data_IF_463309350208
#
_entry.id   IF_463309350208
#
_cell.length_a   1.000
_cell.length_b   1.000
_cell.length_c   1.000
_cell.angle_alpha   90.00
_cell.angle_beta   90.00
_cell.angle_gamma   90.00
#
_symmetry.space_group_name_H-M   'P 1'
#
loop_
_entity.id
_entity.type
_entity.pdbx_description
1 polymer ?
#
# COMPACT_ATOMS: atom_id res chain seq x y z
N UNK A 1 -47.78 -3.99 55.33
CA UNK A 1 -48.01 -3.52 53.99
C UNK A 1 -47.22 -2.66 53.94
N UNK A 2 -45.97 -2.45 52.85
CA UNK A 2 -45.53 -1.04 52.46
C UNK A 2 -45.49 -1.33 50.80
N UNK A 3 -46.69 -0.49 50.18
CA UNK A 3 -46.78 -0.06 49.42
C UNK A 3 -45.55 0.55 48.23
N UNK A 4 -44.64 -0.28 47.74
CA UNK A 4 -43.10 -0.03 46.81
C UNK A 4 -44.33 0.87 45.80
N UNK A 5 -44.04 2.30 45.51
CA UNK A 5 -44.08 2.71 44.16
C UNK A 5 -44.20 2.42 43.01
N UNK A 6 -44.90 2.20 42.38
CA UNK A 6 -44.81 1.11 40.54
C UNK A 6 -44.53 2.59 39.73
N UNK A 7 -44.09 3.65 40.30
CA UNK A 7 -43.67 4.95 39.29
C UNK A 7 -41.74 4.58 39.18
N UNK A 8 -41.18 3.86 40.08
CA UNK A 8 -39.69 3.40 39.63
C UNK A 8 -39.51 2.39 38.38
N UNK A 9 -40.61 1.51 38.51
CA UNK A 9 -40.26 0.63 37.37
C UNK A 9 -40.37 1.56 35.53
N UNK A 10 -41.09 2.67 35.35
CA UNK A 10 -40.96 3.10 34.11
C UNK A 10 -40.09 4.36 34.14
N UNK A 11 -39.59 4.41 34.97
CA UNK A 11 -38.05 5.19 34.35
C UNK A 11 -36.82 4.32 34.13
N UNK A 12 -36.97 2.64 34.25
CA UNK A 12 -35.62 2.11 33.43
C UNK A 12 -36.15 2.03 32.47
N UNK A 13 -37.58 1.88 32.23
CA UNK A 13 -37.49 1.64 30.50
C UNK A 13 -36.87 2.47 29.27
N UNK A 14 -35.75 3.24 29.15
CA UNK A 14 -35.73 3.94 28.72
C UNK A 14 -34.61 3.38 27.66
N UNK A 15 -35.38 3.14 27.07
CA UNK A 15 -35.53 3.05 25.28
C UNK A 15 -33.85 2.78 25.15
N UNK A 16 -33.23 1.30 24.68
CA UNK A 16 -32.43 1.29 23.78
C UNK A 16 -33.26 2.05 22.37
N UNK A 17 -32.91 2.81 21.74
CA UNK A 17 -32.84 3.38 20.50
C UNK A 17 -32.32 1.75 19.38
N UNK A 18 -34.15 1.97 18.73
CA UNK A 18 -33.67 0.61 17.71
C UNK A 18 -32.72 0.32 17.54
N UNK A 19 -31.77 -0.90 17.56
CA UNK A 19 -30.52 -0.85 16.96
C UNK A 19 -30.30 -0.84 15.70
N UNK A 20 -29.85 -0.30 14.86
CA UNK A 20 -29.55 -0.17 12.87
C UNK A 20 -29.45 -1.75 13.01
N UNK A 21 -30.08 -2.47 12.52
CA UNK A 21 -30.39 -3.70 11.78
C UNK A 21 -28.90 -4.35 11.17
N UNK A 22 -27.91 -3.30 10.72
CA UNK A 22 -27.10 -3.19 9.86
C UNK A 22 -25.42 -3.21 11.12
N UNK A 23 -25.56 -2.43 12.23
CA UNK A 23 -24.77 -3.09 13.51
C UNK A 23 -24.62 -3.93 14.13
N UNK A 24 -25.87 -4.81 14.12
CA UNK A 24 -25.87 -6.23 14.85
C UNK A 24 -25.44 -7.13 13.76
N UNK A 25 -25.79 -6.50 12.53
CA UNK A 25 -25.21 -7.94 11.53
C UNK A 25 -23.97 -7.50 11.20
N UNK A 26 -22.77 -6.48 11.55
CA UNK A 26 -21.28 -6.43 11.83
C UNK A 26 -21.15 -7.30 13.04
N UNK A 27 -21.64 -6.42 14.26
CA UNK A 27 -20.69 -6.81 15.41
C UNK A 27 -21.22 -8.66 15.76
N UNK A 28 -22.19 -9.38 14.65
CA UNK A 28 -22.11 -10.85 14.98
C UNK A 28 -21.04 -11.29 13.89
N UNK A 29 -20.67 -11.10 12.93
CA UNK A 29 -19.94 -11.09 11.29
C UNK A 29 -18.92 -12.02 11.97
N UNK A 30 -18.10 -11.86 13.01
CA UNK A 30 -16.80 -12.63 13.58
C UNK A 30 -17.05 -14.12 13.94
N UNK A 31 -18.12 -14.18 15.23
CA UNK A 31 -18.80 -15.17 15.48
C UNK A 31 -19.59 -16.46 13.96
N UNK A 32 -20.16 -15.89 13.31
CA UNK A 32 -21.32 -16.62 12.58
C UNK A 32 -21.28 -15.92 11.36
N UNK A 33 -20.07 -15.54 10.13
CA UNK A 33 -20.16 -14.99 8.76
C UNK A 33 -21.14 -15.95 7.93
N UNK A 34 -21.13 -16.79 7.90
CA UNK A 34 -22.20 -17.38 6.68
C UNK A 34 -23.49 -16.99 7.44
N UNK A 35 -23.91 -17.36 8.48
CA UNK A 35 -25.51 -17.30 9.17
C UNK A 35 -25.87 -15.31 8.90
N UNK A 36 -24.68 -14.46 8.91
CA UNK A 36 -24.63 -13.27 8.56
C UNK A 36 -25.00 -13.12 7.11
N UNK A 37 -24.11 -13.91 6.18
CA UNK A 37 -24.43 -13.71 5.07
C UNK A 37 -25.94 -14.48 5.01
N UNK A 38 -26.43 -15.53 5.44
CA UNK A 38 -28.08 -15.79 4.86
C UNK A 38 -28.73 -14.72 5.15
N UNK A 39 -28.64 -13.81 6.50
CA UNK A 39 -29.54 -13.30 6.90
C UNK A 39 -29.27 -11.50 5.85
N UNK A 40 -27.85 -10.84 6.02
CA UNK A 40 -27.90 -10.30 4.89
C UNK A 40 -28.95 -10.31 3.79
N UNK A 41 -28.84 -11.43 2.90
CA UNK A 41 -29.57 -12.23 1.64
C UNK A 41 -30.93 -12.39 1.69
N UNK A 42 -32.05 -12.24 2.87
CA UNK A 42 -32.58 -12.60 3.36
C UNK A 42 -33.54 -11.29 3.95
N UNK A 43 -32.46 -10.06 3.52
CA UNK A 43 -33.24 -8.36 4.13
C UNK A 43 -34.42 -8.24 2.79
N UNK A 44 -35.50 -7.76 3.58
CA UNK A 44 -36.17 -7.02 2.34
C UNK A 44 -35.91 -5.89 1.69
N UNK A 45 -35.58 -5.12 3.14
CA UNK A 45 -35.29 -3.37 1.72
C UNK A 45 -34.01 -3.67 1.50
N UNK A 46 -33.64 -3.18 0.43
CA UNK A 46 -32.55 -2.64 -0.48
C UNK A 46 -31.47 -2.15 0.08
N UNK A 47 -31.86 -0.85 0.34
CA UNK A 47 -31.05 0.24 1.37
C UNK A 47 -30.60 -0.61 2.30
N UNK A 48 -31.44 -1.10 3.05
CA UNK A 48 -30.89 -2.02 4.87
C UNK A 48 -29.52 -2.93 4.14
N UNK A 49 -30.02 -3.37 3.32
CA UNK A 49 -28.97 -4.76 2.71
C UNK A 49 -27.84 -3.85 2.02
N UNK A 50 -27.88 -2.76 1.20
CA UNK A 50 -26.88 -1.53 0.60
C UNK A 50 -25.88 -1.30 2.22
N UNK A 51 -26.67 -0.94 2.90
CA UNK A 51 -26.11 -0.55 4.50
C UNK A 51 -25.56 -1.43 4.84
N UNK A 52 -25.98 -2.73 5.15
CA UNK A 52 -25.15 -3.55 5.74
C UNK A 52 -23.65 -4.43 4.91
N UNK A 53 -24.39 -4.44 3.40
CA UNK A 53 -22.88 -4.77 3.07
C UNK A 53 -22.05 -3.99 2.94
N UNK A 54 -22.29 -2.58 3.09
CA UNK A 54 -21.11 -1.61 2.92
C UNK A 54 -20.41 -1.36 3.91
N UNK A 55 -20.93 -1.57 5.07
CA UNK A 55 -20.61 -2.15 6.40
C UNK A 55 -19.78 -2.93 6.90
N UNK A 56 -20.33 -4.06 6.64
CA UNK A 56 -19.27 -5.25 6.53
C UNK A 56 -18.18 -5.04 5.84
N UNK A 57 -18.16 -4.97 3.93
CA UNK A 57 -17.37 -4.77 3.58
C UNK A 57 -16.09 -3.72 3.91
N UNK A 58 -16.52 -2.86 4.80
CA UNK A 58 -15.50 -1.24 5.20
C UNK A 58 -14.72 -2.12 6.69
N UNK A 59 -15.36 -3.04 7.26
CA UNK A 59 -14.82 -3.48 8.48
C UNK A 59 -14.07 -4.97 8.20
N UNK A 60 -13.98 -5.94 7.47
CA UNK A 60 -14.18 -7.18 6.98
C UNK A 60 -13.72 -7.00 5.28
N UNK A 61 -12.75 -6.74 5.27
CA UNK A 61 -12.44 -6.26 3.36
C UNK A 61 -11.77 -7.43 3.28
N UNK A 62 -12.41 -8.05 2.21
CA UNK A 62 -11.15 -9.13 1.93
C UNK A 62 -12.20 -10.72 2.33
N UNK A 63 -13.36 -10.58 3.14
CA UNK A 63 -13.92 -11.79 3.36
C UNK A 63 -15.34 -11.44 2.99
N UNK A 64 -15.90 -10.26 2.52
CA UNK A 64 -17.05 -10.38 2.36
C UNK A 64 -17.55 -10.07 0.67
N UNK A 65 -16.54 -10.44 -0.21
CA UNK A 65 -16.41 -10.89 -1.70
C UNK A 65 -17.80 -11.21 -2.20
N UNK A 66 -18.21 -12.80 -1.58
CA UNK A 66 -19.40 -13.13 -1.59
C UNK A 66 -20.88 -12.77 -1.24
N UNK A 67 -20.78 -11.49 -0.40
CA UNK A 67 -21.92 -10.58 -0.30
C UNK A 67 -21.94 -9.64 -1.37
N UNK A 68 -21.27 -8.98 -1.67
CA UNK A 68 -21.02 -7.81 -3.18
C UNK A 68 -21.83 -8.47 -4.22
N UNK A 69 -22.09 -9.59 -4.43
CA UNK A 69 -22.79 -10.62 -5.44
C UNK A 69 -24.60 -10.19 -5.43
N UNK A 70 -25.05 -10.04 -3.74
CA UNK A 70 -26.32 -9.80 -3.44
C UNK A 70 -26.84 -8.16 -3.14
N UNK A 71 -25.82 -7.48 -3.53
CA UNK A 71 -26.29 -6.03 -3.96
C UNK A 71 -26.82 -6.26 -5.36
N UNK A 72 -27.49 -4.73 -5.43
CA UNK A 72 -28.08 -4.85 -6.94
C UNK A 72 -26.66 -4.03 -8.02
N UNK A 73 -26.72 -4.19 -9.04
CA UNK A 73 -25.83 -3.76 -10.13
C UNK A 73 -25.67 -2.19 -10.05
N UNK A 74 -24.50 -1.97 -10.14
CA UNK A 74 -24.73 -0.31 -9.57
C UNK A 74 -23.48 0.04 -8.59
N UNK A 75 -23.64 1.35 -8.30
CA UNK A 75 -22.02 1.93 -7.73
C UNK A 75 -22.16 0.62 -6.46
N UNK A 76 -22.74 0.42 -5.78
CA UNK A 76 -22.80 -0.06 -4.78
C UNK A 76 -21.78 -1.47 -4.36
N UNK A 77 -22.29 -1.93 -5.42
CA UNK A 77 -21.72 -3.81 -5.79
C UNK A 77 -20.61 -2.97 -6.31
N UNK A 78 -20.19 -2.05 -6.57
CA UNK A 78 -18.80 -1.57 -7.51
C UNK A 78 -17.80 -1.56 -6.23
N UNK A 79 -18.45 -0.52 -5.29
CA UNK A 79 -17.94 -0.18 -4.26
C UNK A 79 -17.20 -1.50 -2.87
N UNK A 80 -18.15 -2.45 -2.71
CA UNK A 80 -18.15 -3.70 -2.22
C UNK A 80 -17.18 -4.46 -3.08
N UNK A 81 -16.83 -4.70 -4.29
CA UNK A 81 -16.08 -5.51 -4.86
C UNK A 81 -14.75 -4.57 -4.62
N UNK A 82 -14.14 -3.33 -4.62
CA UNK A 82 -13.25 -2.58 -4.27
C UNK A 82 -12.66 -2.88 -2.94
N UNK A 83 -13.71 -3.11 -2.10
CA UNK A 83 -12.86 -3.42 -0.66
C UNK A 83 -12.43 -4.76 -0.47
N UNK A 84 -13.26 -5.34 -1.15
CA UNK A 84 -12.77 -7.14 -1.29
C UNK A 84 -11.68 -7.01 -1.79
N UNK A 85 -11.44 -6.63 -3.42
CA UNK A 85 -9.84 -6.64 -4.07
C UNK A 85 -8.79 -5.98 -3.07
N UNK A 86 -9.15 -5.29 -2.24
CA UNK A 86 -7.91 -4.24 -1.63
C UNK A 86 -8.00 -4.47 -0.80
N UNK A 87 -7.70 -5.16 0.28
CA UNK A 87 -8.01 -5.51 2.11
C UNK A 87 -6.92 -4.78 2.46
N UNK A 88 -5.52 -4.76 1.86
CA UNK A 88 -4.54 -4.42 2.21
C UNK A 88 -4.56 -2.81 2.55
N UNK A 89 -5.51 -2.23 1.60
CA UNK A 89 -5.42 -0.81 1.87
C UNK A 89 -6.38 -0.05 3.65
N UNK A 90 -6.94 -1.28 3.80
CA UNK A 90 -8.08 -1.29 5.02
C UNK A 90 -7.42 -1.63 6.42
N UNK A 91 -6.14 -2.45 6.27
CA UNK A 91 -5.12 -2.90 7.20
C UNK A 91 -4.34 -1.88 7.84
N UNK A 92 -4.37 -0.43 7.17
CA UNK A 92 -3.24 0.26 7.34
C UNK A 92 -4.01 1.32 8.60
N UNK A 93 -3.66 1.46 10.06
CA UNK A 93 -4.70 2.58 10.87
C UNK A 93 -5.00 3.93 10.55
N UNK A 94 -6.14 4.12 10.78
CA UNK A 94 -6.10 5.74 10.72
C UNK A 94 -5.12 6.01 11.01
N UNK A 95 -4.54 7.16 10.90
CA UNK A 95 -3.83 8.24 11.14
C UNK A 95 -4.61 8.39 12.68
N UNK A 96 -3.89 8.77 13.71
CA UNK A 96 -4.42 9.45 15.69
C UNK A 96 -5.12 10.46 15.11
N UNK A 97 -6.95 10.40 15.39
CA UNK A 97 -7.09 11.67 15.24
C UNK A 97 -6.61 13.33 16.06
N UNK A 98 -6.02 12.72 17.15
CA UNK A 98 -5.39 13.86 17.64
C UNK A 98 -3.93 14.49 16.96
N UNK A 99 -3.46 13.99 15.89
CA UNK A 99 -3.06 14.67 14.66
C UNK A 99 -3.86 15.05 14.09
N UNK A 100 -4.04 16.97 14.39
CA UNK A 100 -5.52 17.92 14.14
C UNK A 100 -5.02 17.72 12.85
N UNK A 101 -6.22 17.87 11.65
CA UNK A 101 -6.09 17.72 10.60
C UNK A 101 -5.91 18.72 9.82
N UNK A 102 -4.23 18.33 9.62
CA UNK A 102 -3.76 18.99 8.61
C UNK A 102 -4.32 19.18 7.47
N UNK A 103 -4.80 19.70 7.21
CA UNK A 103 -4.85 20.03 5.99
C UNK A 103 -4.47 20.29 4.79
N UNK A 104 -2.96 19.89 4.98
CA UNK A 104 -2.20 19.32 4.14
C UNK A 104 -1.50 17.99 4.99
N UNK A 105 -2.18 16.84 4.38
CA UNK A 105 -1.20 15.37 4.51
C UNK A 105 0.33 15.88 3.93
N UNK A 106 1.17 15.63 4.91
CA UNK A 106 2.52 15.10 4.33
C UNK A 106 2.25 14.36 3.47
N UNK A 107 2.83 14.43 2.08
CA UNK A 107 3.17 13.11 1.35
C UNK A 107 3.96 11.97 1.90
N UNK A 108 3.43 10.66 1.80
CA UNK A 108 4.29 9.71 2.60
C UNK A 108 5.55 10.12 1.81
N UNK A 109 6.28 9.86 2.56
CA UNK A 109 8.02 9.67 2.38
C UNK A 109 8.64 9.30 0.98
N UNK A 110 7.93 8.14 0.48
CA UNK A 110 8.13 7.49 -1.24
C UNK A 110 7.57 8.26 -1.79
N UNK A 111 6.81 9.39 -1.69
CA UNK A 111 5.73 10.20 -2.93
C UNK A 111 6.51 11.29 -2.68
N UNK A 112 7.44 11.78 -3.81
CA UNK A 112 7.92 13.05 -3.74
C UNK A 112 6.83 14.08 -4.53
N UNK A 113 6.61 15.18 -3.90
CA UNK A 113 5.48 15.90 -4.49
C UNK A 113 5.70 17.41 -4.57
N UNK A 114 5.92 17.97 -5.42
CA UNK A 114 6.16 19.72 -5.44
C UNK A 114 5.08 20.20 -3.95
N UNK A 115 5.78 20.91 -4.26
CA UNK A 115 4.48 21.77 -2.78
C UNK A 115 4.14 22.69 -3.74
N UNK A 116 3.84 22.94 -4.80
CA UNK A 116 2.89 23.68 -6.14
C UNK A 116 1.67 22.61 -5.49
N UNK A 117 1.50 21.51 -6.06
CA UNK A 117 0.57 19.90 -5.95
C UNK A 117 0.01 20.14 -4.51
N UNK A 118 0.66 20.37 -3.33
CA UNK A 118 -0.19 20.42 -2.64
C UNK A 118 -0.71 21.88 -1.54
N UNK A 119 -0.28 22.73 -2.73
CA UNK A 119 -0.92 24.13 -2.23
C UNK A 119 -2.52 23.77 -3.10
N UNK A 120 -3.17 23.04 -4.06
CA UNK A 120 -4.56 22.84 -4.50
C UNK A 120 -5.70 22.23 -3.52
N UNK A 121 -4.75 21.37 -2.55
CA UNK A 121 -6.07 20.82 -1.82
C UNK A 121 -6.72 22.19 -0.65
N UNK A 122 -5.57 22.53 -0.50
CA UNK A 122 -5.73 23.82 0.60
C UNK A 122 -6.77 24.72 0.63
N UNK A 123 -6.94 25.27 -0.81
CA UNK A 123 -7.22 25.99 -1.85
C UNK A 123 -9.12 25.29 -2.19
N UNK A 124 -9.27 23.81 -2.17
CA UNK A 124 -10.66 23.53 -3.00
C UNK A 124 -11.45 23.48 -1.63
N UNK A 125 -12.50 24.35 -2.31
CA UNK A 125 -13.69 24.04 -1.51
C UNK A 125 -14.74 23.15 -1.76
N UNK A 126 -15.47 22.49 -0.75
CA UNK A 126 -16.61 21.30 -1.04
C UNK A 126 -17.26 21.77 -1.79
N UNK A 127 -18.01 20.95 -3.14
CA UNK A 127 -18.90 20.96 -3.87
C UNK A 127 -19.73 19.69 -3.94
N UNK A 128 -20.62 19.34 -3.17
CA UNK A 128 -21.47 18.07 -3.55
C UNK A 128 -22.48 18.28 -4.46
N UNK A 129 -22.28 19.34 -5.12
CA UNK A 129 -23.28 19.12 -6.13
C UNK A 129 -24.90 18.88 -6.09
N UNK A 130 -25.50 18.51 -6.95
CA UNK A 130 -26.97 17.47 -6.09
C UNK A 130 -26.56 16.19 -5.28
N UNK A 131 -25.63 15.85 -4.46
CA UNK A 131 -25.42 14.54 -3.73
C UNK A 131 -26.25 15.82 -2.44
N UNK A 132 -26.29 14.84 -1.32
CA UNK A 132 -26.03 15.34 0.10
C UNK A 132 -24.63 14.86 0.64
N UNK A 133 -24.31 15.59 1.52
CA UNK A 133 -23.07 15.62 2.44
C UNK A 133 -22.81 14.12 2.67
N UNK A 134 -23.99 14.02 3.41
CA UNK A 134 -23.96 12.26 3.96
C UNK A 134 -23.79 10.92 3.48
N UNK A 135 -24.19 11.37 2.03
CA UNK A 135 -23.86 10.74 0.64
C UNK A 135 -22.75 10.05 0.16
N UNK A 136 -21.89 9.38 1.09
CA UNK A 136 -20.51 9.39 0.23
C UNK A 136 -20.98 8.50 -0.88
N UNK A 137 -21.52 7.68 -1.17
CA UNK A 137 -21.61 7.10 -2.75
C UNK A 137 -22.09 7.49 -3.70
N UNK A 138 -22.54 8.57 -3.61
CA UNK A 138 -23.18 9.39 -4.62
C UNK A 138 -21.99 10.32 -4.99
N UNK A 139 -21.31 11.20 -3.82
CA UNK A 139 -20.17 11.90 -4.04
C UNK A 139 -18.90 10.99 -4.14
N UNK A 140 -18.73 10.24 -4.70
CA UNK A 140 -17.77 9.07 -4.69
C UNK A 140 -18.11 8.61 -6.30
N UNK A 141 -19.01 8.65 -6.69
CA UNK A 141 -19.86 8.50 -7.73
C UNK A 141 -19.53 9.80 -9.30
N UNK A 142 -19.98 10.45 -8.38
CA UNK A 142 -19.87 12.37 -8.93
C UNK A 142 -18.30 12.34 -8.94
N UNK A 143 -17.16 12.63 -8.08
CA UNK A 143 -16.12 12.31 -8.56
C UNK A 143 -15.36 11.78 -9.30
N UNK A 144 -15.13 10.17 -9.51
CA UNK A 144 -14.80 8.89 -10.16
C UNK A 144 -15.78 9.43 -11.69
N UNK A 145 -16.89 10.59 -12.25
CA UNK A 145 -17.36 10.90 -13.38
C UNK A 145 -16.34 12.01 -13.57
N UNK A 146 -16.11 12.83 -12.84
CA UNK A 146 -15.46 14.23 -13.11
C UNK A 146 -14.26 14.03 -13.16
N UNK A 147 -13.94 13.02 -12.78
CA UNK A 147 -12.18 13.03 -12.89
C UNK A 147 -12.14 11.98 -14.91
N UNK A 148 -12.67 10.91 -15.05
CA UNK A 148 -12.94 10.16 -16.15
C UNK A 148 -13.42 11.48 -17.27
N UNK A 149 -13.66 12.72 -16.74
CA UNK A 149 -14.14 13.75 -18.31
C UNK A 149 -12.79 14.82 -17.68
N UNK A 150 -11.72 14.71 -17.41
CA UNK A 150 -10.39 15.50 -17.17
C UNK A 150 -11.06 16.46 -15.91
N UNK A 151 -11.92 16.56 -15.18
CA UNK A 151 -12.27 17.60 -14.54
C UNK A 151 -11.98 17.12 -13.18
N UNK A 152 -10.69 17.40 -12.90
CA UNK A 152 -9.93 17.01 -11.65
C UNK A 152 -10.58 18.05 -10.25
N UNK A 153 -10.92 18.98 -10.64
CA UNK A 153 -11.09 20.12 -9.34
C UNK A 153 -12.12 19.63 -8.57
N UNK A 154 -13.21 19.21 -10.07
CA UNK A 154 -14.29 18.66 -9.48
C UNK A 154 -14.73 17.78 -9.13
N UNK A 155 -13.97 16.75 -9.07
CA UNK A 155 -13.44 15.49 -8.19
C UNK A 155 -13.08 15.32 -7.55
N UNK A 156 -11.86 16.30 -7.24
CA UNK A 156 -11.24 16.92 -5.72
C UNK A 156 -12.78 17.25 -4.65
N UNK A 157 -13.07 18.42 -5.12
CA UNK A 157 -14.38 19.11 -4.58
C UNK A 157 -15.51 18.30 -3.61
N UNK A 158 -15.98 17.09 -4.73
CA UNK A 158 -16.81 16.25 -4.22
C UNK A 158 -16.49 15.50 -3.25
N UNK A 159 -15.11 14.15 -3.58
CA UNK A 159 -14.37 13.94 -2.38
C UNK A 159 -13.79 14.68 -1.44
N UNK A 160 -13.60 15.74 -1.28
CA UNK A 160 -13.26 16.94 0.18
C UNK A 160 -14.93 17.10 0.74
N UNK A 161 -15.83 16.93 -0.38
CA UNK A 161 -17.21 16.72 0.65
C UNK A 161 -18.38 15.52 1.56
N UNK A 162 -16.99 14.52 1.15
CA UNK A 162 -17.54 13.65 2.04
C UNK A 162 -16.42 13.61 3.98
N UNK A 163 -17.64 13.44 4.44
CA UNK A 163 -17.82 13.78 5.77
C UNK A 163 -16.81 12.86 6.95
N UNK A 164 -16.43 11.19 6.35
CA UNK A 164 -15.70 10.17 6.58
C UNK A 164 -14.90 10.47 6.22
N UNK A 165 -13.26 10.43 6.94
CA UNK A 165 -11.91 10.63 6.43
C UNK A 165 -11.51 9.21 5.56
N UNK A 166 -12.03 7.84 5.72
CA UNK A 166 -11.80 6.98 5.36
C UNK A 166 -12.01 6.62 4.42
N UNK A 167 -13.61 7.02 4.27
CA UNK A 167 -14.49 7.06 2.71
C UNK A 167 -14.14 7.97 1.69
N UNK A 168 -13.46 9.34 2.31
CA UNK A 168 -12.77 10.58 1.68
C UNK A 168 -11.56 9.99 1.10
N UNK A 169 -10.78 9.19 1.84
CA UNK A 169 -9.65 9.07 0.61
C UNK A 169 -9.51 7.52 0.14
N UNK A 170 -10.35 6.89 0.17
CA UNK A 170 -11.12 5.87 -0.84
C UNK A 170 -11.85 6.60 -2.24
N UNK A 171 -12.87 7.88 -1.88
CA UNK A 171 -13.08 8.76 -2.79
C UNK A 171 -11.92 8.78 -3.63
N UNK A 172 -11.04 9.60 -3.19
CA UNK A 172 -9.77 10.09 -3.63
C UNK A 172 -9.01 8.96 -4.80
N UNK A 173 -8.34 8.35 -4.24
CA UNK A 173 -8.21 6.97 -4.52
C UNK A 173 -8.84 6.54 -5.86
N UNK A 174 -10.16 6.28 -5.88
CA UNK A 174 -11.40 5.53 -6.74
C UNK A 174 -11.25 6.97 -7.90
N UNK A 175 -11.07 8.10 -7.67
CA UNK A 175 -11.53 9.43 -8.94
C UNK A 175 -10.01 9.25 -9.69
N UNK A 176 -9.02 8.85 -9.00
CA UNK A 176 -7.59 8.87 -9.14
C UNK A 176 -7.14 8.19 -10.31
N UNK A 177 -7.62 6.88 -9.87
CA UNK A 177 -8.10 5.13 -10.76
C UNK A 177 -8.92 5.78 -12.15
N UNK A 178 -10.02 6.52 -11.88
CA UNK A 178 -10.83 6.89 -12.91
C UNK A 178 -9.80 7.95 -14.06
N UNK A 179 -9.36 9.04 -13.46
CA UNK A 179 -8.34 9.71 -14.81
C UNK A 179 -8.04 8.42 -15.63
N UNK A 180 -8.28 9.17 -16.90
CA UNK A 180 -7.89 8.05 -18.05
C UNK A 180 -6.57 8.17 -18.30
N UNK A 181 -5.85 7.12 -18.56
CA UNK A 181 -4.39 6.68 -18.34
C UNK A 181 -3.83 7.29 -19.35
N UNK A 182 -2.81 8.27 -19.00
CA UNK A 182 -2.01 8.49 -20.28
C UNK A 182 -0.68 9.17 -19.46
N UNK A 183 0.62 9.54 -19.54
CA UNK A 183 1.60 10.69 -19.29
C UNK A 183 0.97 12.06 -19.44
N UNK A 184 0.36 12.53 -20.28
CA UNK A 184 -0.08 14.05 -19.82
C UNK A 184 -1.14 13.87 -18.82
N UNK A 185 -2.12 12.68 -18.55
CA UNK A 185 -3.05 13.06 -17.67
C UNK A 185 -2.64 12.12 -16.13
N UNK A 186 -1.53 11.90 -16.00
CA UNK A 186 -0.85 11.41 -14.83
C UNK A 186 -0.86 12.44 -13.53
N UNK A 187 0.00 13.32 -13.86
CA UNK A 187 0.20 14.29 -13.10
C UNK A 187 -1.47 14.81 -12.36
N UNK A 188 -2.57 14.65 -13.43
CA UNK A 188 -4.14 15.11 -12.83
C UNK A 188 -4.24 13.75 -11.59
N UNK A 189 -3.71 12.45 -11.89
CA UNK A 189 -4.36 11.53 -11.48
C UNK A 189 -3.40 11.49 -9.98
N UNK A 190 -2.10 11.74 -10.35
CA UNK A 190 -1.46 11.93 -8.96
C UNK A 190 -1.40 13.09 -8.06
N UNK A 191 -2.65 13.94 -8.56
CA UNK A 191 -3.16 14.92 -7.89
C UNK A 191 -4.06 14.35 -6.88
N UNK A 192 -4.78 13.83 -7.22
CA UNK A 192 -5.65 12.98 -6.51
C UNK A 192 -5.34 12.30 -5.54
N UNK A 193 -4.18 11.72 -6.02
CA UNK A 193 -3.97 10.64 -4.90
C UNK A 193 -3.41 10.79 -3.74
N UNK A 194 -3.07 12.52 -3.86
CA UNK A 194 -2.63 13.26 -2.49
C UNK A 194 -3.48 13.04 -1.53
N UNK A 195 -4.76 13.60 -1.82
CA UNK A 195 -5.78 13.85 -1.23
C UNK A 195 -6.74 12.31 -0.50
N UNK A 196 -5.65 10.75 -1.11
CA UNK A 196 -5.94 9.87 -0.88
C UNK A 196 -5.09 9.57 0.82
N UNK A 197 -4.79 10.60 1.33
CA UNK A 197 -4.00 10.63 2.48
C UNK A 197 -3.21 9.50 2.96
N UNK A 198 -3.69 8.47 3.76
CA UNK A 198 -3.00 7.45 4.30
C UNK A 198 -3.04 6.02 2.96
N UNK A 199 -3.70 5.92 1.99
CA UNK A 199 -3.88 5.59 0.56
C UNK A 199 -2.76 6.34 -0.71
N UNK A 200 -2.39 7.38 -0.37
CA UNK A 200 -1.24 8.29 -1.17
C UNK A 200 -0.44 7.62 -2.11
N UNK A 201 0.19 6.29 -1.38
CA UNK A 201 1.82 5.66 -1.94
C UNK A 201 0.66 4.81 -2.50
N UNK A 202 -0.34 3.57 -2.07
CA UNK A 202 -0.71 2.36 -2.82
C UNK A 202 -1.42 3.32 -4.04
N UNK A 203 -1.88 4.25 -4.02
CA UNK A 203 -2.71 5.16 -5.10
C UNK A 203 -1.68 5.54 -6.56
N UNK A 204 -0.76 6.03 -6.03
CA UNK A 204 0.21 6.52 -6.95
C UNK A 204 0.61 4.98 -7.70
N UNK A 205 0.84 4.18 -6.93
CA UNK A 205 1.59 2.73 -7.46
C UNK A 205 0.12 2.09 -8.33
N UNK A 206 -1.11 2.39 -8.25
CA UNK A 206 -2.03 1.90 -9.45
C UNK A 206 -2.00 2.94 -10.26
N UNK A 207 -2.30 3.82 -10.15
CA UNK A 207 -1.96 5.01 -11.07
C UNK A 207 -0.87 4.85 -11.99
N UNK A 208 0.19 4.75 -11.75
CA UNK A 208 1.35 4.07 -12.69
C UNK A 208 1.01 2.60 -13.42
N UNK A 209 0.55 1.71 -12.66
CA UNK A 209 0.94 0.91 -13.47
C UNK A 209 -0.71 0.59 -14.13
N UNK A 210 -1.63 1.63 -14.56
CA UNK A 210 -2.64 1.71 -15.17
C UNK A 210 -2.47 2.62 -16.61
N UNK A 211 -1.13 3.59 -16.11
CA UNK A 211 -0.61 4.20 -17.39
C UNK A 211 0.50 3.22 -18.19
N UNK A 212 0.52 2.00 -17.73
CA UNK A 212 1.90 1.68 -17.87
C UNK A 212 1.28 0.30 -18.95
N UNK A 213 0.11 0.09 -18.25
CA UNK A 213 -0.67 -1.33 -18.82
C UNK A 213 -1.58 -1.15 -20.15
N UNK A 214 -1.88 -0.08 -20.68
CA UNK A 214 -2.63 -0.08 -21.92
C UNK A 214 -1.72 -0.60 -23.27
N UNK A 215 -2.66 -0.85 -23.74
CA UNK A 215 -1.95 -1.91 -24.70
C UNK A 215 -1.34 -1.62 -25.43
N UNK A 216 -0.09 -1.38 -25.79
CA UNK A 216 0.96 -1.49 -26.76
C UNK A 216 1.26 -2.70 -27.03
N UNK A 217 1.84 -2.87 -28.50
CA UNK A 217 2.71 -4.07 -28.70
C UNK A 217 4.03 -3.40 -28.12
N UNK A 218 3.95 -4.54 -26.71
CA UNK A 218 4.95 -4.52 -25.53
C UNK A 218 6.12 -4.95 -25.93
N UNK A 219 6.84 -4.42 -26.78
CA UNK A 219 8.37 -4.38 -27.19
C UNK A 219 8.93 -3.62 -26.03
N UNK A 220 10.20 -4.04 -25.59
CA UNK A 220 11.09 -2.84 -25.16
C UNK A 220 11.20 -1.18 -25.32
N UNK A 221 11.48 -1.39 -26.97
CA UNK A 221 11.97 0.07 -26.86
C UNK A 221 10.04 1.15 -26.45
N UNK A 222 8.90 0.41 -26.70
CA UNK A 222 8.00 1.42 -26.18
C UNK A 222 7.66 1.44 -24.82
N UNK A 223 8.71 0.57 -24.03
CA UNK A 223 8.65 0.58 -22.64
C UNK A 223 9.72 2.15 -21.99
N UNK A 224 10.80 2.09 -22.87
CA UNK A 224 11.80 2.58 -22.83
C UNK A 224 11.30 4.02 -22.96
N UNK A 225 10.41 4.23 -23.91
CA UNK A 225 10.23 5.54 -24.52
C UNK A 225 8.96 5.98 -24.13
N UNK A 226 8.21 4.91 -23.41
CA UNK A 226 7.38 5.67 -22.30
C UNK A 226 7.30 6.09 -21.02
N UNK A 227 8.84 5.83 -20.50
CA UNK A 227 9.13 6.21 -19.12
C UNK A 227 10.27 7.23 -19.38
N UNK A 228 10.99 7.37 -20.57
CA UNK A 228 11.38 8.82 -20.93
C UNK A 228 10.65 9.03 -21.16
N UNK A 229 8.97 9.55 -22.45
CA UNK A 229 8.06 10.44 -21.82
C UNK A 229 7.79 10.83 -20.88
N UNK A 230 7.24 9.70 -19.90
CA UNK A 230 6.78 9.50 -18.65
C UNK A 230 7.70 10.97 -17.68
N UNK A 231 8.87 10.66 -17.80
CA UNK A 231 10.19 11.40 -17.37
C UNK A 231 10.10 13.13 -17.66
N UNK A 232 10.20 13.22 -19.00
CA UNK A 232 9.90 14.87 -19.40
C UNK A 232 8.57 15.50 -19.33
N UNK A 233 7.45 14.28 -19.19
CA UNK A 233 6.05 15.09 -18.71
C UNK A 233 6.44 15.73 -17.81
N UNK A 234 6.95 14.82 -16.50
CA UNK A 234 6.55 14.94 -15.17
C UNK A 234 8.17 16.18 -14.50
N UNK A 235 8.86 15.85 -15.03
CA UNK A 235 10.00 16.82 -14.78
C UNK A 235 9.02 18.43 -15.10
N UNK A 236 8.99 18.07 -16.31
CA UNK A 236 8.21 19.61 -17.34
C UNK A 236 6.69 19.69 -16.40
N UNK A 237 5.99 18.58 -15.90
CA UNK A 237 4.94 19.35 -15.57
C UNK A 237 5.00 19.83 -13.84
N UNK A 238 6.58 19.66 -12.96
CA UNK A 238 6.66 19.74 -11.76
C UNK A 238 7.64 20.31 -11.50
N UNK A 239 8.25 20.90 -12.79
CA UNK A 239 9.53 21.71 -12.52
C UNK A 239 10.82 21.53 -11.48
N UNK A 240 10.40 19.74 -11.43
CA UNK A 240 11.85 19.25 -10.35
C UNK A 240 12.20 18.01 -10.82
N UNK A 241 13.19 18.15 -11.59
CA UNK A 241 13.91 16.73 -12.07
C UNK A 241 14.13 15.66 -10.92
N UNK A 242 14.25 15.64 -9.91
CA UNK A 242 14.28 14.70 -9.15
C UNK A 242 13.28 13.69 -9.15
N UNK A 243 11.83 14.36 -8.84
CA UNK A 243 10.35 13.83 -8.94
C UNK A 243 10.22 13.50 -10.41
N UNK A 244 10.77 13.73 -11.29
CA UNK A 244 10.56 12.95 -12.75
C UNK A 244 11.53 11.92 -12.40
N UNK A 245 12.54 11.85 -12.25
CA UNK A 245 13.70 10.51 -11.71
C UNK A 245 12.93 9.42 -11.05
N UNK A 246 12.49 9.90 -9.67
CA UNK A 246 12.19 8.93 -8.55
C UNK A 246 10.51 8.01 -9.25
N UNK A 247 10.00 8.85 -10.10
CA UNK A 247 8.74 8.08 -10.10
C UNK A 247 8.86 7.80 -11.80
N UNK A 248 10.15 7.77 -12.45
CA UNK A 248 10.87 6.93 -13.70
C UNK A 248 11.49 5.44 -12.97
N UNK A 249 11.79 5.77 -11.37
CA UNK A 249 12.05 4.66 -10.73
C UNK A 249 11.12 3.80 -10.27
N UNK A 250 10.38 4.22 -9.71
CA UNK A 250 9.25 3.59 -9.55
C UNK A 250 8.54 2.90 -10.76
N UNK A 251 8.36 3.42 -11.68
CA UNK A 251 8.12 3.00 -13.07
C UNK A 251 8.96 1.39 -14.03
N UNK A 252 9.99 2.10 -13.27
CA UNK A 252 10.70 0.45 -13.35
C UNK A 252 10.42 -0.62 -12.20
N UNK A 253 10.63 -0.29 -11.33
CA UNK A 253 10.37 -1.11 -9.81
C UNK A 253 8.75 -2.13 -10.11
N UNK A 254 7.56 -1.29 -10.80
CA UNK A 254 6.53 -1.69 -10.66
C UNK A 254 5.97 -2.23 -12.10
N UNK A 255 6.39 -1.86 -13.26
CA UNK A 255 6.90 -2.23 -14.47
C UNK A 255 6.94 -3.70 -14.36
N UNK A 256 7.37 -3.94 -13.54
CA UNK A 256 8.90 -5.33 -13.76
C UNK A 256 8.45 -6.51 -12.22
N UNK A 257 7.91 -5.93 -11.36
CA UNK A 257 7.03 -6.72 -10.31
C UNK A 257 6.05 -7.09 -10.82
N UNK A 258 5.22 -6.63 -11.60
CA UNK A 258 3.49 -6.58 -12.37
C UNK A 258 3.69 -7.55 -13.50
N UNK A 259 4.97 -7.65 -14.01
CA UNK A 259 5.70 -8.62 -15.22
C UNK A 259 6.17 -9.68 -15.00
N UNK A 260 7.19 -10.08 -13.65
CA UNK A 260 7.79 -10.67 -13.27
C UNK A 260 7.83 -12.17 -14.21
N UNK A 261 6.29 -12.58 -14.63
CA UNK A 261 6.62 -13.63 -15.43
C UNK A 261 6.28 -13.48 -16.94
N UNK A 262 6.71 -12.20 -17.68
CA UNK A 262 6.43 -12.31 -18.83
C UNK A 262 7.40 -11.68 -19.56
N UNK A 263 8.38 -10.86 -18.90
CA UNK A 263 9.72 -10.18 -19.05
C UNK A 263 10.85 -10.80 -19.67
N UNK A 264 11.58 -10.95 -20.47
CA UNK A 264 13.00 -12.02 -20.45
C UNK A 264 13.83 -11.81 -19.77
N UNK A 265 14.75 -12.54 -19.35
CA UNK A 265 15.72 -11.96 -18.27
C UNK A 265 16.18 -10.47 -18.03
N UNK A 266 15.98 -9.92 -17.20
CA UNK A 266 15.90 -8.73 -16.70
C UNK A 266 17.23 -8.29 -16.48
N UNK A 267 18.17 -9.15 -16.77
CA UNK A 267 20.00 -8.96 -16.58
C UNK A 267 20.25 -8.93 -18.44
N UNK A 268 19.48 -9.36 -19.55
CA UNK A 268 19.39 -9.11 -20.79
C UNK A 268 18.72 -7.94 -21.39
N UNK A 269 18.26 -7.33 -20.44
CA UNK A 269 17.49 -6.27 -20.67
C UNK A 269 18.62 -5.07 -20.21
N UNK A 270 19.65 -5.39 -18.94
CA UNK A 270 20.19 -4.27 -18.41
C UNK A 270 21.30 -3.94 -19.09
N UNK A 271 21.68 -4.94 -20.63
CA UNK A 271 22.61 -4.67 -21.19
C UNK A 271 22.50 -3.91 -22.04
N UNK A 272 21.42 -3.31 -22.48
CA UNK A 272 21.00 -2.50 -23.56
C UNK A 272 19.87 -1.12 -23.03
N UNK A 273 20.14 -1.26 -21.56
CA UNK A 273 19.28 -0.23 -20.93
C UNK A 273 20.50 1.11 -20.55
N UNK A 274 19.61 2.69 -20.32
CA UNK A 274 20.93 3.46 -19.86
C UNK A 274 21.08 3.12 -18.26
N UNK A 275 22.28 3.75 -18.10
CA UNK A 275 23.11 3.36 -16.78
C UNK A 275 21.68 2.90 -15.60
N UNK A 276 20.97 4.13 -15.74
CA UNK A 276 20.16 4.62 -14.35
C UNK A 276 19.16 2.89 -14.27
N UNK A 277 18.54 2.59 -15.56
CA UNK A 277 17.79 1.71 -15.84
C UNK A 277 18.25 0.26 -15.95
N UNK A 278 19.43 0.48 -16.47
CA UNK A 278 20.68 -1.04 -16.71
C UNK A 278 20.51 -1.42 -14.89
N UNK A 279 20.79 -0.46 -13.50
CA UNK A 279 20.93 -0.82 -12.45
C UNK A 279 19.48 -1.36 -11.67
N UNK A 280 18.57 -0.66 -12.14
CA UNK A 280 17.04 -1.14 -11.82
C UNK A 280 16.68 -2.25 -11.82
N UNK A 281 17.04 -2.41 -13.44
CA UNK A 281 17.11 -4.68 -14.14
C UNK A 281 17.71 -4.90 -13.42
N UNK A 282 18.80 -4.56 -13.15
CA UNK A 282 20.07 -5.82 -12.18
C UNK A 282 19.20 -6.04 -10.69
N UNK A 283 18.73 -5.29 -9.95
CA UNK A 283 17.99 -4.75 -8.39
C UNK A 283 16.81 -6.33 -8.66
N UNK A 284 15.89 -5.87 -9.73
CA UNK A 284 15.11 -6.33 -10.11
C UNK A 284 15.32 -7.94 -10.64
N UNK A 285 15.97 -8.00 -11.71
CA UNK A 285 16.48 -9.47 -11.69
C UNK A 285 16.35 -10.18 -10.27
N UNK A 286 17.58 -9.79 -9.50
CA UNK A 286 17.26 -9.92 -7.88
C UNK A 286 16.12 -10.42 -7.25
N UNK A 287 15.23 -9.42 -7.51
CA UNK A 287 13.70 -9.32 -6.94
C UNK A 287 12.99 -10.66 -7.40
N UNK A 288 13.01 -10.40 -9.05
CA UNK A 288 12.36 -11.61 -9.44
C UNK A 288 12.65 -12.90 -9.43
N UNK A 289 13.29 -13.74 -9.31
CA UNK A 289 14.36 -14.59 -8.60
C UNK A 289 13.29 -14.60 -7.14
N UNK A 290 13.45 -14.05 -6.76
CA UNK A 290 12.69 -13.68 -5.10
C UNK A 290 11.02 -13.86 -5.07
N UNK A 291 10.61 -13.16 -6.15
CA UNK A 291 9.00 -13.66 -6.32
C UNK A 291 8.39 -14.99 -6.50
N UNK A 292 9.46 -15.77 -7.18
CA UNK A 292 9.30 -17.45 -7.94
C UNK A 292 9.53 -17.83 -6.46
N UNK A 293 10.22 -17.86 -5.30
CA UNK A 293 10.58 -18.44 -4.71
C UNK A 293 9.54 -18.11 -3.04
N UNK A 294 8.67 -16.86 -3.18
CA UNK A 294 7.99 -16.19 -1.96
C UNK A 294 7.00 -16.91 -1.89
N UNK A 295 6.59 -18.47 -3.08
CA UNK A 295 5.48 -18.98 -2.20
C UNK A 295 5.60 -19.90 -0.88
N UNK A 296 7.26 -19.91 -0.17
CA UNK A 296 7.20 -20.68 0.18
C UNK A 296 7.74 -19.99 2.01
N UNK A 297 7.88 -19.18 2.50
CA UNK A 297 8.56 -18.38 3.49
C UNK A 297 8.58 -17.09 3.93
N UNK A 298 8.49 -16.47 5.10
CA UNK A 298 7.74 -15.20 5.75
C UNK A 298 9.06 -13.73 5.21
N UNK A 299 8.91 -12.60 4.84
CA UNK A 299 10.14 -11.67 4.96
C UNK A 299 11.12 -11.83 5.95
N UNK A 300 12.74 -11.60 5.55
CA UNK A 300 13.50 -11.71 6.13
C UNK A 300 13.60 -10.42 7.20
N UNK A 301 12.85 -9.64 6.97
CA UNK A 301 13.08 -8.27 7.89
C UNK A 301 11.70 -8.20 8.15
N UNK A 302 11.09 -9.02 8.81
CA UNK A 302 9.90 -8.79 9.43
C UNK A 302 9.92 -8.05 11.18
N UNK A 303 11.03 -8.07 11.38
CA UNK A 303 11.25 -7.79 13.21
C UNK A 303 12.24 -6.96 13.22
N UNK A 304 12.27 -5.76 13.59
CA UNK A 304 13.64 -5.17 14.08
C UNK A 304 14.23 -5.51 15.81
N UNK A 305 15.41 -5.99 15.14
CA UNK A 305 16.08 -5.77 16.56
C UNK A 305 16.28 -4.81 17.01
N UNK A 306 16.66 -4.82 18.57
CA UNK A 306 16.90 -4.24 19.64
C UNK A 306 17.91 -3.00 18.72
N UNK A 307 18.08 -1.68 18.22
CA UNK A 307 19.18 -1.27 18.44
C UNK A 307 18.38 -0.84 16.70
N UNK A 308 17.71 -1.48 15.57
CA UNK A 308 17.65 -1.23 14.05
C UNK A 308 16.08 -0.06 14.12
N UNK A 309 16.00 0.40 14.98
CA UNK A 309 14.77 1.71 14.67
C UNK A 309 15.73 2.97 14.40
N UNK A 310 16.39 2.87 14.19
CA UNK A 310 17.37 4.20 13.20
C UNK A 310 17.96 3.60 12.44
N UNK A 311 18.20 2.73 11.93
CA UNK A 311 18.58 2.75 10.15
C UNK A 311 17.48 3.23 9.35
N UNK A 312 18.13 3.96 8.41
CA UNK A 312 17.22 4.07 7.53
C UNK A 312 16.73 2.70 6.91
N UNK A 313 15.72 2.76 5.93
CA UNK A 313 15.69 1.29 5.71
C UNK A 313 14.28 2.12 4.34
N UNK A 314 14.26 0.94 3.16
CA UNK A 314 13.23 0.70 2.24
C UNK A 314 12.48 -0.46 2.48
N UNK A 315 11.14 0.62 2.23
CA UNK A 315 10.36 -0.70 2.84
C UNK A 315 9.52 -1.45 0.90
N UNK A 316 9.71 -2.80 0.95
CA UNK A 316 9.36 -3.24 -0.18
C UNK A 316 7.53 -2.98 -0.16
N UNK A 317 7.59 -2.85 -1.50
CA UNK A 317 6.11 -2.27 -1.70
C UNK A 317 5.13 -2.77 -1.65
N UNK A 318 4.79 -4.65 -1.82
CA UNK A 318 4.03 -5.86 -2.03
C UNK A 318 2.93 -5.67 -0.73
N UNK A 319 3.80 -5.85 0.44
CA UNK A 319 3.02 -6.20 1.86
C UNK A 319 2.95 -5.39 3.09
N UNK A 320 3.99 -4.23 3.19
CA UNK A 320 3.99 -3.48 4.41
C UNK A 320 4.56 -4.21 5.39
N UNK A 321 5.59 -5.33 5.08
CA UNK A 321 5.70 -5.95 6.53
C UNK A 321 7.22 -6.45 5.83
N UNK A 322 8.01 -5.68 5.11
CA UNK A 322 9.37 -6.24 4.70
C UNK A 322 9.81 -5.01 4.28
N UNK A 323 10.98 -4.44 5.66
CA UNK A 323 11.67 -3.71 5.31
C UNK A 323 13.25 -3.98 4.74
N UNK A 324 14.35 -3.53 4.26
CA UNK A 324 15.55 -3.59 4.40
C UNK A 324 16.33 -2.48 4.84
N UNK A 325 17.77 -2.40 5.35
CA UNK A 325 18.30 -1.08 5.57
C UNK A 325 18.52 -0.33 4.23
N UNK A 326 18.63 0.81 4.19
CA UNK A 326 19.08 1.75 3.59
C UNK A 326 20.24 2.48 3.63
N UNK A 327 21.26 3.33 2.70
CA UNK A 327 22.34 3.81 3.10
C UNK A 327 22.16 4.72 2.20
N UNK A 328 22.58 6.18 1.92
CA UNK A 328 22.70 7.14 1.53
C UNK A 328 23.93 7.38 0.55
N UNK A 329 24.77 6.24 0.70
CA UNK A 329 25.65 6.07 -0.32
C UNK A 329 24.93 4.79 -1.22
N UNK A 330 25.01 5.47 -2.73
CA UNK A 330 24.19 4.56 -3.69
C UNK A 330 24.61 3.29 -3.52
N UNK A 331 26.66 3.12 -3.38
CA UNK A 331 27.02 1.99 -3.75
C UNK A 331 26.73 0.99 -2.59
N UNK A 332 26.58 1.89 -1.30
CA UNK A 332 26.45 0.81 0.18
C UNK A 332 24.73 0.34 0.02
N UNK A 333 23.79 1.45 -0.87
CA UNK A 333 23.05 0.90 -0.62
C UNK A 333 22.39 -0.09 -2.07
N UNK A 334 22.98 -0.85 -3.09
CA UNK A 334 23.15 -1.35 -3.84
C UNK A 334 23.71 -2.58 -3.25
N UNK A 335 24.22 -2.56 -2.59
CA UNK A 335 25.23 -4.03 -1.99
C UNK A 335 24.00 -4.53 -1.16
N UNK A 336 23.85 -3.90 -0.30
CA UNK A 336 22.38 -4.31 0.49
C UNK A 336 21.16 -4.76 -0.03
N UNK A 337 20.91 -4.12 -0.83
CA UNK A 337 19.87 -4.46 -2.05
C UNK A 337 20.19 -6.32 -2.70
N UNK A 338 21.86 -5.76 -3.07
CA UNK A 338 22.38 -7.38 -3.61
C UNK A 338 22.38 -8.75 -2.42
N UNK A 339 22.99 -8.18 -1.51
CA UNK A 339 23.10 -9.10 -0.12
C UNK A 339 21.57 -9.78 0.39
N UNK A 340 20.59 -8.40 -0.19
CA UNK A 340 18.97 -9.15 0.63
C UNK A 340 18.85 -9.96 -0.64
N UNK A 341 19.22 -9.61 -2.30
CA UNK A 341 18.49 -10.80 -3.18
C UNK A 341 19.41 -11.82 -2.86
N UNK A 342 20.79 -11.90 -2.73
CA UNK A 342 21.14 -13.05 -2.46
C UNK A 342 21.21 -14.15 -1.68
N UNK A 343 20.42 -13.50 -0.34
CA UNK A 343 19.88 -14.58 0.60
C UNK A 343 18.67 -15.21 0.27
N UNK A 344 17.71 -14.31 -0.85
CA UNK A 344 16.71 -15.16 -1.51
C UNK A 344 16.71 -15.89 -2.40
N UNK A 345 17.87 -16.32 -3.22
CA UNK A 345 18.44 -17.85 -3.59
C UNK A 345 19.10 -18.89 -3.20
N UNK A 346 18.95 -20.31 -4.17
CA UNK A 346 19.13 -21.26 -3.46
C UNK A 346 20.78 -21.39 -2.81
N UNK A 347 21.61 -20.44 -4.23
CA UNK A 347 23.50 -20.30 -4.32
C UNK A 347 23.79 -19.54 -3.94
N UNK A 348 22.99 -18.25 -3.47
CA UNK A 348 23.34 -16.92 -2.68
C UNK A 348 23.86 -16.63 -1.54
N UNK A 349 24.27 -17.92 -0.71
CA UNK A 349 25.16 -17.73 0.47
C UNK A 349 26.27 -17.43 0.16
N UNK A 350 27.30 -17.57 -1.15
CA UNK A 350 28.71 -17.26 -1.20
C UNK A 350 28.69 -15.87 -0.90
N UNK A 351 27.53 -15.09 -1.77
CA UNK A 351 27.70 -13.34 -1.42
C UNK A 351 27.76 -13.16 -0.37
N UNK A 352 27.07 -14.06 0.48
CA UNK A 352 26.82 -13.26 2.47
C UNK A 352 27.81 -13.67 2.75
N UNK A 353 28.64 -14.85 2.58
CA UNK A 353 29.90 -14.97 3.29
C UNK A 353 30.80 -13.95 2.73
N UNK A 354 30.94 -13.35 1.57
CA UNK A 354 31.95 -12.95 1.43
C UNK A 354 31.64 -10.96 2.15
N UNK A 355 30.36 -11.36 2.06
CA UNK A 355 30.17 -9.41 2.74
C UNK A 355 30.26 -9.75 3.91
N UNK A 356 30.59 -10.77 4.88
CA UNK A 356 30.79 -11.12 6.04
C UNK A 356 32.58 -10.98 6.60
N UNK A 357 33.05 -11.04 4.84
CA UNK A 357 34.59 -11.16 5.38
C UNK A 357 35.22 -9.70 5.14
N UNK A 358 34.19 -8.72 4.82
CA UNK A 358 34.44 -7.34 4.16
C UNK A 358 34.78 -6.06 5.28
N UNK A 359 34.97 -5.06 4.72
CA UNK A 359 35.15 -3.99 6.44
C UNK A 359 34.25 -3.43 6.60
N UNK A 360 33.41 -3.10 5.80
CA UNK A 360 31.94 -2.51 5.89
C UNK A 360 30.86 -3.06 7.09
N UNK A 361 30.79 -2.48 7.91
CA UNK A 361 30.08 -3.12 9.18
C UNK A 361 28.61 -3.12 8.93
N UNK A 362 27.85 -2.45 8.61
CA UNK A 362 27.30 -2.07 7.81
C UNK A 362 26.50 -3.72 6.77
N UNK A 363 27.27 -3.46 5.60
CA UNK A 363 27.01 -4.93 4.97
C UNK A 363 27.28 -6.34 5.66
N UNK A 364 28.58 -6.15 6.24
CA UNK A 364 28.95 -7.29 7.45
C UNK A 364 27.45 -7.99 8.15
N UNK A 365 26.76 -6.70 8.75
CA UNK A 365 25.54 -7.09 9.82
C UNK A 365 24.44 -7.59 9.10
N UNK A 366 24.20 -6.88 7.84
CA UNK A 366 22.91 -7.24 7.33
C UNK A 366 23.38 -8.95 6.53
N UNK A 367 24.52 -9.40 6.10
CA UNK A 367 25.02 -10.40 5.52
C UNK A 367 24.92 -11.41 6.77
N UNK A 368 25.21 -10.98 8.07
CA UNK A 368 25.09 -11.95 9.20
C UNK A 368 23.82 -11.82 9.68
N UNK A 369 22.25 -11.52 9.44
CA UNK A 369 21.33 -11.70 9.83
C UNK A 369 20.60 -11.99 8.77
N UNK A 370 21.01 -12.15 7.42
CA UNK A 370 20.34 -12.92 6.09
C UNK A 370 20.81 -14.29 6.36
N UNK A 371 21.98 -14.31 6.52
CA UNK A 371 22.89 -15.81 6.51
C UNK A 371 22.18 -16.70 7.75
N UNK A 372 21.91 -15.91 8.79
CA UNK A 372 21.21 -16.92 10.49
C UNK A 372 19.81 -16.88 10.00
N UNK A 373 19.02 -16.43 9.08
CA UNK A 373 17.71 -16.72 8.81
C UNK A 373 17.47 -17.93 7.48
N UNK A 374 18.30 -18.00 6.63
CA UNK A 374 18.39 -18.72 5.43
C UNK A 374 19.16 -19.84 5.37
N UNK A 375 19.79 -19.55 6.41
CA UNK A 375 21.30 -21.51 6.78
C UNK A 375 21.77 -20.92 8.17
N UNK A 376 20.82 -20.92 9.08
CA UNK A 376 21.28 -20.71 10.60
C UNK A 376 22.51 -21.78 11.23
N UNK A 377 22.78 -22.44 10.61
CA UNK A 377 24.08 -23.85 10.69
C UNK A 377 25.51 -23.54 9.58
N UNK A 378 25.46 -22.23 8.71
CA UNK A 378 26.39 -21.84 8.31
C UNK A 378 27.44 -21.49 8.87
N UNK A 379 28.46 -22.96 8.50
CA UNK A 379 30.36 -22.24 9.63
C UNK A 379 30.40 -20.60 9.42
N UNK A 380 29.67 -19.87 8.75
CA UNK A 380 30.49 -18.57 8.17
C UNK A 380 29.85 -17.72 9.52
N UNK A 381 29.00 -18.11 10.30
CA UNK A 381 27.97 -17.58 11.65
C UNK A 381 28.43 -17.48 12.53
N UNK A 382 29.66 -19.22 12.88
CA UNK A 382 30.65 -19.20 13.89
C UNK A 382 31.45 -18.14 14.02
N UNK A 383 32.44 -17.02 13.22
CA UNK A 383 33.16 -16.38 12.79
C UNK A 383 32.18 -15.02 13.43
N UNK A 384 31.20 -14.66 12.75
CA UNK A 384 30.08 -13.73 12.82
C UNK A 384 29.83 -13.63 14.07
N UNK A 385 29.28 -14.55 15.01
CA UNK A 385 29.06 -13.95 16.09
C UNK A 385 30.48 -13.89 17.08
N UNK A 386 31.64 -13.89 16.57
CA UNK A 386 32.80 -13.20 17.19
C UNK A 386 33.00 -11.83 16.72
N UNK A 387 32.30 -11.75 15.92
CA UNK A 387 32.92 -10.02 15.00
C UNK A 387 33.01 -8.96 16.23
N UNK A 388 34.44 -7.76 16.11
CA UNK A 388 34.17 -6.88 16.55
C UNK A 388 33.20 -6.38 16.70
N UNK A 389 32.42 -5.81 15.66
CA UNK A 389 31.07 -4.87 15.82
C UNK A 389 30.14 -5.74 16.65
N UNK A 390 29.78 -5.40 17.97
CA UNK A 390 28.39 -6.48 18.53
C UNK A 390 27.34 -6.47 18.29
N UNK A 391 26.82 -5.38 16.80
CA UNK A 391 25.95 -5.50 16.11
C UNK A 391 26.14 -7.11 15.29
N UNK A 392 27.13 -7.36 14.76
CA UNK A 392 26.97 -8.54 14.09
C UNK A 392 27.10 -9.84 14.29
N UNK A 393 27.66 -9.47 15.57
CA UNK A 393 27.68 -10.66 16.84
C UNK A 393 26.39 -11.19 17.23
N UNK A 394 25.81 -10.07 17.54
CA UNK A 394 24.40 -10.32 17.78
C UNK A 394 23.15 -10.65 17.05
N UNK A 395 23.82 -10.09 15.72
CA UNK A 395 22.62 -11.01 14.64
C UNK A 395 22.77 -12.24 13.49
N UNK A 396 24.46 -12.77 13.93
CA UNK A 396 24.69 -14.24 13.65
C UNK A 396 24.19 -15.09 14.74
N UNK A 397 22.71 -14.76 15.30
CA UNK A 397 22.15 -15.62 16.54
C UNK A 397 21.27 -16.07 16.15
N UNK A 398 20.40 -16.92 15.95
CA UNK A 398 19.47 -17.17 15.38
C UNK A 398 18.15 -16.36 16.12
N UNK A 399 17.06 -16.04 15.60
CA UNK A 399 16.35 -15.29 16.20
C UNK A 399 15.34 -16.70 17.74
N UNK A 400 15.38 -16.13 18.50
CA UNK A 400 13.87 -17.08 19.40
C UNK A 400 12.96 -16.66 18.93
N UNK A 401 12.21 -17.91 18.55
CA UNK A 401 11.04 -18.08 17.91
C UNK A 401 9.91 -16.97 18.52
N UNK A 402 9.32 -16.23 17.31
CA UNK A 402 8.10 -15.44 17.42
C UNK A 402 7.23 -15.82 18.88
N UNK A 403 7.26 -15.09 19.77
CA UNK A 403 6.30 -15.47 21.36
C UNK A 403 7.08 -15.84 22.44
N UNK A 404 8.60 -15.98 22.19
CA UNK A 404 9.41 -16.26 23.40
C UNK A 404 10.52 -15.04 24.05
N UNK A 405 10.58 -13.39 23.23
CA UNK A 405 10.79 -12.41 23.82
C UNK A 405 9.84 -12.24 25.40
N UNK A 406 10.14 -12.35 26.58
CA UNK A 406 9.72 -11.65 27.36
C UNK A 406 10.26 -10.24 27.93
N UNK A 407 9.45 -9.71 28.67
CA UNK A 407 9.07 -8.22 28.49
C UNK A 407 10.01 -7.32 28.74
#
# INVERSE_FOLDING_TARGET
MRVLPLTLLLLLACTSTPEDPADALVAAWPEDPDGVAARVRALDDPVVQQVAVSRLAERYPGQTGALCAALEAGPARDRCARFNQRPHLWTVPPRAADAAPALRPAPPADVVVPDALLDIWAATAPDPGSCSADDGLCLSTRAREAAAAGRVSAAAAACVSVDDDRARQDCFFAAAEAVPPGPDQYADAVRLCLGAGSFASMCHGHVLIAVLSRPGPFALPPLVEQAARVRDAWTDAWANPEVGQRAVERLWSLAVAGRADTIPDPLTLAEGAPPEAAQQLRNLHAERRWAVDRARDGGLWRDYYPGEQGIPAVFLLDLGTGARPADDDPARDLALAELEAAARVEDGQDALVEALAGDDALLRWSAARLLAQVAPEHPALVAARADPDPRVAQRASPLPPPGLAEP
#
